data_IF_694834523180
#
_entry.id   IF_694834523180
#
_cell.length_a   1.000
_cell.length_b   1.000
_cell.length_c   1.000
_cell.angle_alpha   90.00
_cell.angle_beta   90.00
_cell.angle_gamma   90.00
#
_symmetry.space_group_name_H-M   'P 1'
#
loop_
_entity.id
_entity.type
_entity.pdbx_description
1 polymer ?
#
# COMPACT_ATOMS: atom_id res chain seq x y z
N UNK A 1 -10.84 -26.42 -21.29
CA UNK A 1 -9.81 -25.39 -22.45
C UNK A 1 -8.78 -24.92 -22.08
N UNK A 2 -7.52 -25.90 -21.95
CA UNK A 2 -5.99 -25.65 -21.14
C UNK A 2 -5.75 -24.27 -22.08
N UNK A 3 -6.25 -23.12 -20.97
CA UNK A 3 -5.02 -21.75 -21.19
C UNK A 3 -3.46 -22.26 -20.62
N UNK A 4 -2.42 -22.48 -21.53
CA UNK A 4 -1.25 -22.44 -21.49
C UNK A 4 -0.81 -20.50 -21.07
N UNK A 5 -0.51 -20.26 -20.38
CA UNK A 5 -0.13 -19.28 -20.20
C UNK A 5 1.14 -18.90 -20.39
N UNK A 6 1.52 -18.00 -21.28
CA UNK A 6 2.80 -18.09 -22.39
C UNK A 6 3.81 -17.98 -22.13
N UNK A 7 5.05 -18.69 -21.41
CA UNK A 7 5.80 -18.55 -20.59
C UNK A 7 7.29 -17.33 -21.32
N UNK A 8 6.42 -16.90 -22.06
CA UNK A 8 7.56 -15.90 -22.64
C UNK A 8 7.31 -14.61 -22.39
N UNK A 9 5.93 -14.18 -22.06
CA UNK A 9 5.66 -13.28 -21.35
C UNK A 9 6.34 -12.97 -20.23
N UNK A 10 6.01 -13.75 -19.41
CA UNK A 10 6.55 -14.08 -17.86
C UNK A 10 8.54 -13.58 -17.97
N UNK A 11 9.15 -14.23 -18.93
CA UNK A 11 10.15 -13.68 -19.27
C UNK A 11 11.08 -12.59 -19.60
N UNK A 12 9.76 -11.76 -20.26
CA UNK A 12 9.89 -10.40 -21.05
C UNK A 12 9.64 -9.66 -19.93
N UNK A 13 8.71 -9.91 -19.13
CA UNK A 13 8.71 -9.11 -17.80
C UNK A 13 10.00 -9.07 -16.73
N UNK A 14 10.52 -10.50 -16.66
CA UNK A 14 12.00 -10.38 -15.68
C UNK A 14 12.53 -9.52 -16.45
N UNK A 15 13.33 -9.71 -17.71
CA UNK A 15 13.96 -9.30 -18.62
C UNK A 15 14.48 -7.63 -18.48
N UNK A 16 12.97 -7.12 -18.79
CA UNK A 16 12.80 -5.40 -18.40
C UNK A 16 12.94 -5.07 -16.90
N UNK A 17 12.95 -5.85 -16.16
CA UNK A 17 13.25 -5.46 -14.41
C UNK A 17 14.78 -5.88 -14.09
N UNK A 18 15.10 -6.53 -15.02
CA UNK A 18 16.99 -6.77 -14.96
C UNK A 18 17.69 -5.72 -15.92
N UNK A 19 17.02 -5.07 -16.63
CA UNK A 19 17.50 -3.68 -17.86
C UNK A 19 17.56 -2.67 -17.39
N UNK A 20 17.10 -2.37 -16.50
CA UNK A 20 17.19 -0.87 -15.38
C UNK A 20 18.26 -1.46 -14.22
N UNK A 21 18.38 -1.91 -14.34
CA UNK A 21 20.19 -2.43 -13.13
C UNK A 21 21.42 -1.82 -13.68
N UNK A 22 21.41 -1.79 -14.93
CA UNK A 22 22.56 -1.55 -15.40
C UNK A 22 23.01 -0.22 -16.05
N UNK A 23 21.76 1.01 -15.98
CA UNK A 23 22.32 1.77 -16.31
C UNK A 23 22.20 3.37 -15.74
N UNK A 24 22.18 2.49 -14.09
CA UNK A 24 22.21 3.33 -12.59
C UNK A 24 23.39 4.10 -12.30
N UNK A 25 24.53 3.79 -13.02
CA UNK A 25 26.19 3.74 -12.67
C UNK A 25 26.50 5.36 -13.61
N UNK A 26 26.09 6.26 -13.41
CA UNK A 26 27.41 7.31 -13.76
C UNK A 26 26.43 8.47 -12.81
N UNK A 27 27.43 8.81 -11.85
CA UNK A 27 27.35 9.57 -10.88
C UNK A 27 28.48 10.55 -11.06
N UNK A 28 27.46 12.20 -11.82
CA UNK A 28 27.80 13.28 -12.04
C UNK A 28 28.05 13.70 -10.26
N UNK A 29 29.43 14.13 -9.88
CA UNK A 29 29.74 14.71 -8.55
C UNK A 29 29.80 16.17 -8.74
N UNK A 30 27.93 16.27 -8.31
CA UNK A 30 27.84 18.00 -7.75
C UNK A 30 27.21 18.11 -6.82
N UNK A 31 27.91 17.67 -5.37
CA UNK A 31 27.94 18.61 -4.16
C UNK A 31 26.42 19.21 -3.37
N UNK A 32 25.74 18.04 -3.16
CA UNK A 32 24.55 18.13 -2.32
C UNK A 32 24.48 16.81 -1.46
N UNK A 33 25.65 16.21 -1.45
CA UNK A 33 25.72 15.20 -0.59
C UNK A 33 25.16 15.47 1.05
N UNK A 34 24.18 14.93 1.59
CA UNK A 34 24.01 14.48 2.84
C UNK A 34 23.82 13.15 2.77
N UNK A 35 24.45 12.98 3.87
CA UNK A 35 24.53 10.87 3.54
C UNK A 35 23.24 9.94 3.80
N UNK A 36 22.88 9.35 3.40
CA UNK A 36 21.60 8.55 3.29
C UNK A 36 21.63 8.05 4.70
N UNK A 37 20.41 8.25 5.23
CA UNK A 37 19.48 8.19 6.04
C UNK A 37 20.07 6.39 6.57
N UNK A 38 20.77 5.88 7.34
CA UNK A 38 20.83 4.39 7.54
C UNK A 38 19.41 3.73 7.65
N UNK A 39 18.03 4.61 7.49
CA UNK A 39 16.71 3.98 7.86
C UNK A 39 16.37 3.68 6.53
N UNK A 40 15.56 2.60 6.57
CA UNK A 40 14.39 2.01 5.35
C UNK A 40 13.71 3.30 5.98
N UNK A 41 13.41 4.10 4.51
CA UNK A 41 12.02 4.86 4.69
C UNK A 41 11.01 3.86 4.79
N UNK A 42 9.65 4.68 5.41
CA UNK A 42 8.50 3.93 4.99
C UNK A 42 8.01 4.65 3.98
N UNK A 43 8.08 4.21 2.77
CA UNK A 43 7.72 5.34 1.65
C UNK A 43 6.32 5.66 1.28
N UNK A 44 5.77 4.29 1.58
CA UNK A 44 4.50 4.28 0.69
C UNK A 44 3.46 4.40 2.25
N UNK A 45 2.54 5.02 1.40
CA UNK A 45 0.92 5.34 2.58
C UNK A 45 0.15 4.09 2.38
N UNK A 46 0.09 3.20 1.14
CA UNK A 46 -0.93 2.64 0.86
C UNK A 46 -0.19 1.03 0.98
N UNK A 47 1.18 0.91 1.32
CA UNK A 47 1.57 -0.52 1.24
C UNK A 47 2.50 -0.72 2.68
N UNK A 48 2.27 -2.08 3.06
CA UNK A 48 2.90 -2.63 4.46
C UNK A 48 4.17 -2.94 3.94
N UNK A 49 5.00 -2.75 4.04
CA UNK A 49 7.12 -3.20 4.02
C UNK A 49 7.33 -3.72 5.29
N UNK A 50 7.67 -5.05 4.91
CA UNK A 50 8.70 -5.41 6.00
C UNK A 50 9.77 -4.88 6.73
N UNK A 51 9.87 -5.07 8.15
CA UNK A 51 11.52 -4.82 8.80
C UNK A 51 12.54 -5.88 8.90
N UNK A 52 14.26 -5.73 8.90
CA UNK A 52 15.11 -5.70 8.40
C UNK A 52 15.68 -5.88 10.29
N UNK A 53 16.68 -6.68 10.67
CA UNK A 53 17.67 -6.47 11.67
C UNK A 53 18.04 -4.73 11.59
N UNK A 54 18.43 -4.01 10.26
CA UNK A 54 19.06 -3.04 10.51
C UNK A 54 18.62 -2.02 10.63
N UNK A 55 16.78 -2.21 10.25
CA UNK A 55 15.56 -1.10 10.58
C UNK A 55 15.78 -1.00 12.40
N UNK A 56 14.81 0.42 12.54
CA UNK A 56 14.59 0.77 14.09
C UNK A 56 13.31 -0.60 14.21
N UNK A 57 13.69 -0.93 15.52
CA UNK A 57 12.63 -2.46 16.36
C UNK A 57 11.19 -1.69 15.88
N UNK A 58 10.94 -1.05 16.47
CA UNK A 58 9.54 -0.20 16.61
C UNK A 58 9.04 0.90 15.60
N UNK A 59 8.08 1.36 15.31
CA UNK A 59 6.95 2.44 15.35
C UNK A 59 5.95 2.86 15.24
N UNK A 60 5.61 3.50 15.86
CA UNK A 60 4.29 4.19 16.15
C UNK A 60 4.02 5.32 14.51
N UNK A 61 2.65 5.07 14.21
CA UNK A 61 2.06 5.97 13.17
C UNK A 61 0.95 6.12 13.13
N UNK A 62 1.00 7.77 13.15
CA UNK A 62 -0.59 8.33 13.14
C UNK A 62 -1.02 8.67 11.19
N UNK A 63 -2.38 8.18 10.86
CA UNK A 63 -2.15 9.29 9.58
C UNK A 63 -3.83 9.40 9.56
N UNK A 64 -3.74 10.77 8.71
CA UNK A 64 -5.07 11.35 8.73
C UNK A 64 -5.54 11.47 7.31
N UNK A 65 -6.77 10.98 6.46
CA UNK A 65 -7.19 11.04 5.54
C UNK A 65 -8.60 11.87 5.21
N UNK A 66 -8.40 12.21 4.14
CA UNK A 66 -9.74 13.10 3.74
C UNK A 66 -10.48 11.94 2.42
N UNK A 67 -11.78 11.39 2.60
CA UNK A 67 -11.76 10.87 1.23
C UNK A 67 -13.14 11.24 0.68
N UNK A 68 -13.41 10.98 -0.45
CA UNK A 68 -14.77 11.47 -1.04
C UNK A 68 -15.35 10.80 -1.92
N UNK A 69 -16.35 10.00 -2.34
CA UNK A 69 -16.53 9.08 -2.88
C UNK A 69 -15.06 7.62 -3.12
N UNK A 70 -15.18 7.90 -2.27
CA UNK A 70 -13.63 6.35 -2.15
C UNK A 70 -14.61 5.85 -0.89
N UNK A 71 -15.11 4.54 -1.22
CA UNK A 71 -15.73 3.64 -0.15
C UNK A 71 -14.82 2.53 0.20
N UNK A 72 -14.87 1.93 1.37
CA UNK A 72 -13.82 0.95 1.83
C UNK A 72 -12.58 1.30 1.64
N UNK A 73 -11.74 0.48 1.31
CA UNK A 73 -10.29 0.27 2.11
C UNK A 73 -9.28 1.53 1.32
N UNK A 74 -9.02 2.22 0.43
CA UNK A 74 -8.63 3.30 0.08
C UNK A 74 -8.57 4.44 1.39
N UNK A 75 -9.63 4.40 2.45
CA UNK A 75 -9.85 5.10 3.00
C UNK A 75 -11.63 5.36 3.66
N UNK A 76 -11.72 5.69 4.63
CA UNK A 76 -13.22 6.18 5.04
C UNK A 76 -13.67 7.49 4.33
N UNK A 77 -14.71 7.35 3.49
CA UNK A 77 -15.53 8.66 2.83
C UNK A 77 -15.99 9.53 3.94
N UNK A 78 -15.21 10.82 3.64
CA UNK A 78 -14.94 11.76 5.18
C UNK A 78 -13.47 11.31 5.76
N UNK A 79 -13.60 12.25 7.18
CA UNK A 79 -12.08 12.21 7.62
C UNK A 79 -11.90 10.51 8.05
N UNK A 80 -10.37 9.91 8.08
CA UNK A 80 -10.13 8.94 8.51
C UNK A 80 -9.07 8.81 9.52
N UNK A 81 -8.91 8.85 10.42
CA UNK A 81 -8.15 8.61 11.63
C UNK A 81 -7.40 7.31 11.94
N UNK A 82 -6.07 7.06 12.26
CA UNK A 82 -5.82 5.91 12.31
C UNK A 82 -4.39 6.19 13.09
N UNK A 83 -4.19 4.75 13.64
CA UNK A 83 -3.44 4.37 14.72
C UNK A 83 -2.64 3.10 14.14
N UNK A 84 -1.11 3.20 13.94
CA UNK A 84 -0.66 1.99 13.90
C UNK A 84 0.84 1.87 14.54
N UNK A 85 1.15 0.51 14.84
CA UNK A 85 2.64 0.01 15.67
C UNK A 85 2.81 -0.93 14.49
N UNK A 86 4.16 -0.57 14.39
CA UNK A 86 4.95 -1.97 13.52
C UNK A 86 6.13 -2.37 13.91
N UNK A 87 6.12 -3.12 14.19
CA UNK A 87 7.68 -3.49 14.91
C UNK A 87 8.41 -4.95 14.21
N UNK A 88 9.82 -5.35 14.81
CA UNK A 88 10.54 -6.47 13.99
C UNK A 88 10.60 -7.03 15.11
N UNK A 89 10.02 -8.45 14.69
CA UNK A 89 9.88 -9.52 16.11
C UNK A 89 11.10 -10.31 16.22
N UNK A 90 12.42 -10.06 15.14
CA UNK A 90 13.18 -11.62 15.16
C UNK A 90 13.33 -12.12 13.86
N UNK A 91 14.27 -13.08 13.47
CA UNK A 91 13.81 -13.80 12.35
C UNK A 91 13.04 -13.95 11.55
N UNK A 92 13.21 -12.41 10.78
CA UNK A 92 12.68 -12.01 10.15
C UNK A 92 11.02 -12.13 9.77
N UNK A 93 10.49 -11.70 11.02
CA UNK A 93 8.80 -11.06 11.40
C UNK A 93 8.76 -10.05 11.68
N UNK A 94 7.69 -9.32 11.18
CA UNK A 94 7.32 -8.12 11.23
C UNK A 94 5.63 -8.00 11.77
N UNK A 95 5.27 -7.57 13.00
CA UNK A 95 3.84 -6.99 13.46
C UNK A 95 3.62 -6.14 13.02
N UNK A 96 2.49 -6.22 12.46
CA UNK A 96 1.66 -4.65 12.10
C UNK A 96 0.53 -4.79 13.07
N UNK A 97 0.12 -3.86 13.70
CA UNK A 97 -1.10 -3.32 14.37
C UNK A 97 -1.49 -1.63 13.70
N UNK A 98 -2.95 -2.06 13.55
CA UNK A 98 -3.72 -0.67 13.25
C UNK A 98 -4.97 -0.89 13.90
N UNK A 99 -5.57 0.60 13.96
CA UNK A 99 -6.54 1.05 14.51
C UNK A 99 -7.38 2.13 14.10
N UNK A 100 -8.49 2.15 13.20
CA UNK A 100 -8.58 3.79 12.86
C UNK A 100 -10.19 3.49 13.17
N UNK A 101 -10.20 5.20 13.05
CA UNK A 101 -11.67 5.82 12.97
C UNK A 101 -12.11 6.69 12.13
N UNK A 102 -13.68 6.12 11.47
CA UNK A 102 -13.87 7.21 10.41
C UNK A 102 -14.91 7.94 11.16
N UNK A 103 -15.11 9.26 10.73
CA UNK A 103 -16.29 10.49 10.37
C UNK A 103 -16.77 11.02 9.50
N UNK A 104 -17.57 10.44 9.06
CA UNK A 104 -18.85 11.41 7.85
C UNK A 104 -19.70 12.26 8.50
N UNK A 105 -19.90 12.85 7.82
CA UNK A 105 -20.87 13.97 8.25
C UNK A 105 -22.31 14.26 8.73
N UNK A 106 -23.03 13.07 8.95
CA UNK A 106 -24.25 12.59 9.05
C UNK A 106 -24.36 11.33 9.81
N UNK A 107 -23.37 10.63 9.89
CA UNK A 107 -23.65 9.37 10.51
C UNK A 107 -22.59 9.25 11.88
N UNK A 108 -22.87 8.11 13.04
CA UNK A 108 -21.78 8.00 14.16
C UNK A 108 -20.81 7.50 13.55
N UNK A 109 -19.72 7.65 14.51
CA UNK A 109 -17.95 7.29 14.69
C UNK A 109 -18.30 6.40 14.55
N UNK A 110 -17.30 5.64 13.42
CA UNK A 110 -17.30 3.80 13.21
C UNK A 110 -15.39 4.10 13.55
N UNK A 111 -15.42 2.56 12.97
CA UNK A 111 -14.01 1.68 13.58
C UNK A 111 -13.84 0.60 12.79
N UNK A 112 -12.34 0.68 12.85
CA UNK A 112 -12.06 -0.71 12.48
C UNK A 112 -10.54 -0.83 13.14
N UNK A 113 -10.35 -1.92 13.01
CA UNK A 113 -9.07 -2.78 13.51
C UNK A 113 -8.70 -3.89 12.63
N UNK A 114 -6.98 -4.22 12.93
CA UNK A 114 -6.33 -5.37 12.02
C UNK A 114 -5.17 -5.26 12.54
N UNK A 115 -4.82 -6.33 12.77
CA UNK A 115 -3.41 -7.04 12.80
C UNK A 115 -2.73 -8.03 12.16
N UNK A 116 -1.81 -7.98 11.70
CA UNK A 116 -0.84 -9.12 10.65
C UNK A 116 0.41 -9.58 11.15
N UNK A 117 0.32 -10.76 11.02
CA UNK A 117 1.98 -10.64 11.14
C UNK A 117 2.75 -11.23 9.74
N UNK A 118 3.94 -10.68 9.45
CA UNK A 118 4.58 -11.09 7.97
C UNK A 118 5.97 -11.30 8.16
N UNK A 119 6.13 -12.48 7.27
CA UNK A 119 7.38 -13.49 7.51
C UNK A 119 8.32 -12.53 6.12
N UNK A 120 9.16 -12.12 6.32
CA UNK A 120 10.19 -12.02 5.18
C UNK A 120 10.70 -14.17 4.57
N UNK A 121 10.91 -14.10 3.13
CA UNK A 121 10.55 -15.11 2.32
C UNK A 121 12.42 -15.44 1.96
N UNK A 122 12.01 -14.10 1.39
CA UNK A 122 13.42 -13.49 0.61
C UNK A 122 13.70 -12.65 0.75
N UNK A 123 15.17 -12.42 0.92
CA UNK A 123 15.48 -10.29 1.54
C UNK A 123 15.47 -10.66 3.16
N UNK A 124 15.23 -9.50 3.63
CA UNK A 124 15.02 -9.05 5.43
C UNK A 124 16.42 -8.93 5.90
N UNK A 125 17.19 -8.91 5.49
CA UNK A 125 18.22 -9.21 5.76
C UNK A 125 19.15 -8.17 6.53
N UNK A 126 19.21 -6.78 5.37
CA UNK A 126 20.14 -5.69 4.99
C UNK A 126 18.82 -4.72 4.81
N UNK A 127 19.10 -3.57 4.76
CA UNK A 127 18.41 -2.24 4.50
C UNK A 127 18.06 -2.18 3.05
N UNK A 128 19.17 -2.62 1.78
CA UNK A 128 18.64 -2.38 0.51
C UNK A 128 18.66 -4.09 -0.17
N UNK A 129 18.41 -3.96 -1.33
CA UNK A 129 17.82 -5.62 -2.10
C UNK A 129 16.34 -5.67 -2.45
N UNK A 130 16.39 -6.71 -2.71
CA UNK A 130 14.79 -7.18 -3.60
C UNK A 130 14.28 -8.03 -1.94
N UNK A 131 13.40 -7.76 -1.32
CA UNK A 131 12.60 -8.10 -0.01
C UNK A 131 11.25 -8.99 -0.48
N UNK A 132 10.87 -9.82 -0.38
CA UNK A 132 9.54 -10.57 -0.48
C UNK A 132 8.85 -11.55 0.88
N UNK A 133 7.88 -10.95 1.21
CA UNK A 133 7.06 -11.37 2.46
C UNK A 133 6.17 -11.84 2.48
N UNK A 134 5.50 -12.59 2.93
CA UNK A 134 4.36 -13.23 3.06
C UNK A 134 3.43 -13.23 4.74
N UNK A 135 2.13 -12.96 4.86
CA UNK A 135 1.79 -12.86 6.14
C UNK A 135 0.16 -12.99 6.28
N UNK A 136 -0.36 -13.19 7.42
CA UNK A 136 -1.47 -13.52 7.15
C UNK A 136 -2.18 -12.50 9.02
N UNK A 137 -3.46 -12.16 9.24
CA UNK A 137 -4.01 -11.41 9.82
C UNK A 137 -5.25 -11.71 10.43
N UNK A 138 -5.86 -10.57 10.86
CA UNK A 138 -7.22 -10.65 10.88
C UNK A 138 -8.01 -8.89 11.04
N UNK A 139 -8.72 -8.70 10.99
CA UNK A 139 -9.36 -7.37 10.40
C UNK A 139 -11.10 -7.42 11.01
N UNK A 140 -11.06 -6.43 11.79
CA UNK A 140 -12.14 -5.49 11.97
C UNK A 140 -12.77 -4.37 11.11
N UNK A 141 -13.77 -4.76 9.96
CA UNK A 141 -13.60 -3.27 9.07
C UNK A 141 -14.77 -2.07 9.81
N UNK A 142 -14.85 -1.16 8.80
CA UNK A 142 -15.94 -0.34 9.33
C UNK A 142 -17.13 -0.55 9.55
N UNK A 143 -17.56 -1.68 9.04
CA UNK A 143 -18.93 -2.23 9.18
C UNK A 143 -19.05 -3.38 9.87
N UNK A 144 -18.34 -3.54 11.07
CA UNK A 144 -18.15 -3.94 12.07
C UNK A 144 -18.19 -5.70 11.23
N UNK A 145 -17.88 -6.42 10.41
CA UNK A 145 -17.87 -7.23 9.58
C UNK A 145 -16.09 -7.32 10.30
N UNK A 146 -15.30 -9.03 10.44
CA UNK A 146 -14.41 -9.58 10.85
C UNK A 146 -13.99 -10.26 9.74
N UNK A 147 -12.73 -10.31 9.15
CA UNK A 147 -12.54 -11.06 7.93
C UNK A 147 -11.34 -11.80 8.48
N UNK A 148 -10.52 -12.85 7.69
CA UNK A 148 -9.47 -13.07 7.66
C UNK A 148 -8.14 -12.57 6.53
N UNK A 149 -7.24 -11.76 6.81
CA UNK A 149 -6.16 -11.40 5.96
C UNK A 149 -4.75 -12.33 5.28
N UNK A 150 -4.84 -12.07 3.77
CA UNK A 150 -3.38 -12.91 3.78
C UNK A 150 -2.92 -11.85 2.86
N UNK A 151 -1.58 -11.56 3.46
CA UNK A 151 -0.45 -10.28 2.31
C UNK A 151 0.47 -11.36 1.84
N UNK A 152 0.75 -10.64 0.47
CA UNK A 152 1.94 -10.84 0.22
C UNK A 152 2.84 -9.02 -0.25
N UNK A 153 3.98 -9.31 -0.17
CA UNK A 153 4.84 -8.38 0.28
C UNK A 153 5.95 -8.04 -0.80
N UNK A 154 6.33 -7.04 -1.15
CA UNK A 154 7.76 -7.11 -2.29
C UNK A 154 7.74 -5.66 -2.39
N UNK A 155 9.66 -5.72 -2.08
CA UNK A 155 9.88 -4.33 -2.04
C UNK A 155 11.40 -4.57 -2.54
N UNK A 156 11.93 -3.17 -3.33
CA UNK A 156 12.74 -3.24 -3.83
C UNK A 156 13.99 -1.68 -3.68
N UNK A 157 14.79 -2.15 -2.64
CA UNK A 157 15.38 -0.70 -1.70
C UNK A 157 16.53 -0.50 -2.54
N UNK A 158 16.53 0.41 -3.04
CA UNK A 158 18.55 0.76 -3.85
C UNK A 158 18.92 2.40 -3.42
N UNK A 159 20.06 2.82 -3.75
CA UNK A 159 20.76 4.19 -3.06
C UNK A 159 19.72 5.47 -3.24
N UNK A 160 19.19 5.23 -4.20
CA UNK A 160 18.21 6.88 -4.42
C UNK A 160 16.50 6.08 -4.78
N UNK A 161 16.29 4.83 -4.91
CA UNK A 161 15.07 4.23 -5.59
C UNK A 161 14.43 3.25 -4.60
N UNK A 162 13.33 3.84 -4.07
CA UNK A 162 12.28 2.76 -3.45
C UNK A 162 10.94 2.45 -4.37
N UNK A 163 11.31 1.14 -4.46
CA UNK A 163 9.82 0.15 -5.32
C UNK A 163 9.27 -0.46 -3.95
N UNK A 164 7.91 -0.65 -4.34
CA UNK A 164 7.34 -1.36 -2.97
C UNK A 164 5.65 -1.88 -3.35
N UNK A 165 5.27 -2.97 -3.13
CA UNK A 165 4.00 -2.92 -3.42
C UNK A 165 3.34 -3.92 -2.73
N UNK A 166 1.92 -4.35 -2.29
CA UNK A 166 1.79 -5.47 -1.67
C UNK A 166 0.42 -6.02 -2.52
N UNK A 167 0.12 -7.19 -2.56
CA UNK A 167 -1.67 -7.76 -2.43
C UNK A 167 -1.93 -8.44 -1.27
N UNK A 168 -3.52 -7.70 -0.75
CA UNK A 168 -3.70 -8.37 0.04
C UNK A 168 -5.50 -9.19 -0.06
N UNK A 169 -5.08 -10.57 0.28
CA UNK A 169 -6.28 -11.25 0.44
C UNK A 169 -7.32 -10.84 1.19
N UNK A 170 -8.56 -10.99 1.04
CA UNK A 170 -9.21 -10.73 2.26
C UNK A 170 -10.80 -11.90 2.07
N UNK A 171 -11.01 -12.49 3.14
CA UNK A 171 -12.22 -13.03 3.24
C UNK A 171 -13.40 -12.79 4.38
N UNK A 172 -13.81 -12.16 4.55
CA UNK A 172 -15.32 -12.07 5.37
C UNK A 172 -16.08 -13.04 6.12
N UNK A 173 -16.06 -13.04 7.05
CA UNK A 173 -16.93 -14.15 7.51
C UNK A 173 -18.36 -13.88 7.80
N UNK A 174 -18.87 -13.02 6.79
CA UNK A 174 -20.37 -12.93 6.59
C UNK A 174 -20.70 -13.50 5.79
N UNK A 175 -22.36 -13.92 5.98
CA UNK A 175 -23.01 -15.40 5.24
C UNK A 175 -23.20 -14.01 3.73
N UNK A 176 -23.25 -12.91 3.65
CA UNK A 176 -23.49 -11.81 2.39
C UNK A 176 -22.11 -11.79 1.72
N UNK A 177 -21.38 -12.08 2.00
CA UNK A 177 -19.77 -11.89 1.39
C UNK A 177 -19.02 -13.71 1.05
N UNK A 178 -19.30 -14.05 0.01
CA UNK A 178 -19.00 -15.08 -0.04
C UNK A 178 -17.73 -15.08 -0.49
N UNK A 179 -17.35 -14.17 -2.04
CA UNK A 179 -16.06 -13.82 -2.34
C UNK A 179 -14.82 -13.59 -1.66
N UNK A 180 -13.75 -13.81 -2.25
CA UNK A 180 -12.21 -13.28 -1.76
C UNK A 180 -11.97 -12.16 -2.35
N UNK A 181 -11.61 -10.45 -1.23
CA UNK A 181 -11.58 -9.43 -2.19
C UNK A 181 -10.36 -9.68 -2.53
N UNK A 182 -9.49 -8.88 -2.92
CA UNK A 182 -8.38 -8.49 -3.72
C UNK A 182 -7.80 -7.32 -3.66
N UNK A 183 -7.40 -6.74 -2.80
CA UNK A 183 -6.52 -5.71 -2.94
C UNK A 183 -4.84 -5.59 -3.38
N UNK A 184 -4.57 -4.02 -4.30
CA UNK A 184 -3.26 -4.19 -4.49
C UNK A 184 -2.68 -2.95 -4.08
N UNK A 185 -1.30 -2.33 -3.83
CA UNK A 185 -0.99 -1.54 -3.82
C UNK A 185 0.27 -1.44 -4.74
N UNK A 186 0.96 -0.77 -5.11
CA UNK A 186 2.14 -0.15 -6.04
C UNK A 186 2.71 0.98 -5.71
N UNK A 187 3.93 1.37 -5.31
CA UNK A 187 4.61 2.25 -5.15
C UNK A 187 6.07 2.49 -5.72
N UNK A 188 6.64 3.51 -6.43
CA UNK A 188 8.02 4.15 -6.92
C UNK A 188 8.17 5.45 -6.46
N UNK A 189 9.46 6.00 -5.70
CA UNK A 189 10.03 6.59 -5.06
C UNK A 189 11.22 6.27 -5.30
N UNK A 190 11.80 8.27 -5.73
CA UNK A 190 12.85 8.78 -6.30
C UNK A 190 13.43 9.87 -5.03
N UNK A 191 14.67 9.08 -4.42
CA UNK A 191 15.52 10.61 -3.71
C UNK A 191 15.90 11.92 -4.56
N UNK A 192 14.90 12.59 -4.57
CA UNK A 192 15.10 14.06 -4.57
C UNK A 192 16.19 15.06 -4.44
N UNK A 193 16.46 14.86 -3.33
CA UNK A 193 16.84 16.24 -2.64
C UNK A 193 16.78 15.50 -0.97
N UNK A 194 18.81 14.91 -0.36
CA UNK A 194 19.21 14.62 0.86
C UNK A 194 17.82 13.72 1.31
N UNK A 195 16.76 14.01 2.24
CA UNK A 195 16.24 13.45 3.12
C UNK A 195 14.47 13.41 2.52
N UNK A 196 14.62 14.00 1.07
CA UNK A 196 13.11 14.33 0.61
C UNK A 196 13.00 13.45 -0.73
N UNK A 197 12.31 12.63 -0.54
CA UNK A 197 11.57 11.46 -2.01
C UNK A 197 10.32 12.13 -2.07
N UNK A 198 10.36 11.90 -3.92
CA UNK A 198 8.73 11.83 -4.47
C UNK A 198 8.61 10.89 -5.57
N UNK A 199 7.35 10.62 -5.89
CA UNK A 199 6.90 9.63 -6.85
C UNK A 199 5.62 9.03 -6.77
N UNK A 200 5.12 8.13 -7.13
CA UNK A 200 3.98 7.99 -7.33
C UNK A 200 3.51 6.51 -6.48
N UNK A 201 2.71 6.74 -6.23
CA UNK A 201 1.25 5.37 -5.14
C UNK A 201 -0.02 5.26 -6.15
N UNK A 202 -0.16 3.80 -6.45
CA UNK A 202 -1.15 3.28 -7.45
C UNK A 202 -2.14 2.67 -5.73
N UNK A 203 -2.94 2.25 -5.61
CA UNK A 203 -4.05 1.36 -5.19
C UNK A 203 -5.12 0.84 -5.40
N UNK A 204 -4.94 -0.92 -6.08
CA UNK A 204 -6.15 -0.98 -6.57
C UNK A 204 -7.42 -1.99 -5.63
N UNK A 205 -8.46 -1.75 -5.60
CA UNK A 205 -9.32 -3.06 -4.45
C UNK A 205 -10.67 -3.62 -5.77
N UNK A 206 -11.33 -4.46 -5.10
CA UNK A 206 -12.18 -5.23 -5.88
C UNK A 206 -11.65 -5.75 -7.11
N UNK A 207 -10.14 -6.14 -7.23
CA UNK A 207 -9.52 -6.79 -8.44
C UNK A 207 -10.42 -7.64 -9.07
N UNK A 208 -10.91 -8.62 -8.59
CA UNK A 208 -11.90 -9.82 -8.79
C UNK A 208 -13.28 -9.15 -9.66
N UNK A 209 -13.26 -7.95 -9.43
CA UNK A 209 -14.62 -7.60 -10.77
C UNK A 209 -13.91 -7.49 -11.63
N UNK A 210 -12.73 -7.74 -12.24
CA UNK A 210 -12.23 -6.98 -13.43
C UNK A 210 -12.40 -8.41 -14.10
N UNK A 211 -12.60 -9.67 -13.72
CA UNK A 211 -12.86 -10.95 -13.93
C UNK A 211 -14.16 -11.46 -13.86
N UNK A 212 -14.89 -11.13 -12.65
CA UNK A 212 -15.87 -11.81 -12.23
C UNK A 212 -17.17 -11.04 -12.33
N UNK A 213 -18.48 -11.41 -13.37
CA UNK A 213 -19.08 -10.68 -13.67
C UNK A 213 -20.11 -10.46 -12.78
N UNK A 214 -20.49 -11.66 -11.78
CA UNK A 214 -21.41 -11.35 -11.06
C UNK A 214 -20.83 -10.64 -9.57
N UNK A 215 -19.78 -9.65 -9.51
CA UNK A 215 -19.00 -9.11 -8.52
C UNK A 215 -20.66 -7.85 -7.77
N UNK A 216 -20.33 -8.47 -6.66
CA UNK A 216 -21.43 -7.38 -5.93
C UNK A 216 -21.36 -6.10 -5.17
N UNK A 217 -20.03 -5.50 -5.17
CA UNK A 217 -19.82 -4.52 -4.70
C UNK A 217 -19.12 -3.40 -5.20
N UNK A 218 -19.65 -3.39 -6.59
CA UNK A 218 -19.69 -2.28 -6.84
C UNK A 218 -18.72 -1.95 -8.56
N UNK A 219 -17.76 -2.61 -8.39
CA UNK A 219 -16.70 -3.23 -9.28
C UNK A 219 -14.93 -2.59 -9.28
N UNK A 220 -14.43 -3.18 -9.35
CA UNK A 220 -12.68 -2.93 -9.28
C UNK A 220 -12.23 -0.94 -8.95
N UNK A 221 -12.01 -0.59 -8.25
CA UNK A 221 -11.41 0.60 -8.32
C UNK A 221 -10.07 0.68 -8.36
N UNK A 222 -9.52 2.08 -8.94
CA UNK A 222 -8.11 2.45 -8.49
C UNK A 222 -8.16 3.69 -7.89
N UNK A 223 -7.44 3.74 -7.52
CA UNK A 223 -6.14 5.19 -7.27
C UNK A 223 -5.00 5.71 -7.85
N UNK A 224 -4.50 6.72 -8.41
CA UNK A 224 -3.18 6.71 -8.90
C UNK A 224 -2.84 8.09 -8.31
N UNK A 225 -1.98 8.14 -7.54
CA UNK A 225 -1.56 9.94 -7.49
C UNK A 225 -0.22 10.30 -6.83
N UNK A 226 0.63 11.58 -7.19
CA UNK A 226 1.78 11.72 -6.34
C UNK A 226 2.08 11.15 -4.81
N UNK A 227 2.84 10.89 -4.59
CA UNK A 227 3.77 11.02 -3.00
C UNK A 227 4.75 11.93 -2.70
N UNK A 228 4.81 11.92 -1.41
CA UNK A 228 5.89 12.40 -1.15
C UNK A 228 6.39 12.02 0.22
N UNK A 229 7.90 12.04 0.52
CA UNK A 229 8.27 11.66 1.68
C UNK A 229 9.60 12.27 2.27
N UNK A 230 9.35 12.70 3.46
CA UNK A 230 10.75 13.36 4.19
C UNK A 230 10.70 12.23 5.32
N UNK A 231 12.43 12.06 5.47
CA UNK A 231 12.91 11.25 6.55
C UNK A 231 13.81 11.88 6.87
N UNK A 232 13.83 13.16 7.69
CA UNK A 232 15.18 14.00 8.61
C UNK A 232 15.87 13.08 9.04
N UNK A 233 17.45 12.65 8.60
CA UNK A 233 18.85 11.65 9.02
C UNK A 233 18.72 11.79 10.68
N UNK A 234 18.53 13.34 11.51
CA UNK A 234 18.76 12.98 12.92
C UNK A 234 17.20 13.66 13.85
N UNK A 235 16.42 12.76 13.51
CA UNK A 235 15.05 12.77 13.69
C UNK A 235 14.10 11.64 13.84
N UNK A 236 13.32 11.58 15.41
CA UNK A 236 12.77 9.93 15.24
C UNK A 236 11.82 9.95 14.28
N UNK A 237 11.09 11.14 13.52
CA UNK A 237 10.18 11.73 13.19
C UNK A 237 10.42 11.37 11.74
N UNK A 238 9.43 11.03 10.57
CA UNK A 238 9.02 10.75 9.22
C UNK A 238 7.78 11.46 8.74
N UNK A 239 7.52 11.77 7.69
CA UNK A 239 6.29 12.76 7.49
C UNK A 239 6.08 11.68 5.81
N UNK A 240 4.60 11.98 5.41
CA UNK A 240 4.37 11.26 4.25
C UNK A 240 3.04 11.66 3.49
N UNK A 241 2.84 11.95 2.37
CA UNK A 241 1.72 12.36 1.93
C UNK A 241 1.36 12.08 0.54
N UNK A 242 0.17 11.40 0.25
CA UNK A 242 -0.01 11.04 -1.01
C UNK A 242 -1.28 11.31 -1.28
N UNK A 243 -1.83 11.18 -2.19
CA UNK A 243 -3.34 10.94 -2.69
C UNK A 243 -3.55 10.99 -4.41
N UNK A 244 -4.75 11.43 -4.51
CA UNK A 244 -5.23 11.21 -5.88
C UNK A 244 -6.47 11.25 -6.18
N UNK A 245 -7.02 10.74 -7.38
CA UNK A 245 -8.57 10.39 -8.33
C UNK A 245 -8.86 8.74 -8.23
N UNK A 246 -10.09 8.79 -7.14
CA UNK A 246 -10.68 7.34 -7.63
C UNK A 246 -10.76 7.14 -8.47
N UNK A 247 -11.03 6.34 -9.23
CA UNK A 247 -11.73 6.12 -10.81
C UNK A 247 -12.00 4.19 -10.32
N UNK A 248 -13.22 3.78 -10.85
CA UNK A 248 -13.69 2.52 -11.68
C UNK A 248 -12.83 2.29 -12.48
N UNK A 249 -12.30 1.21 -12.34
CA UNK A 249 -11.99 -0.05 -13.81
C UNK A 249 -12.82 -0.99 -14.20
N UNK A 250 -13.94 -1.39 -13.47
CA UNK A 250 -14.89 -2.20 -13.65
C UNK A 250 -16.54 -1.70 -13.36
N UNK A 251 -17.53 -2.04 -13.77
CA UNK A 251 -19.26 -2.58 -12.96
C UNK A 251 -19.21 -3.82 -13.15
N UNK A 252 -20.37 -4.00 -12.25
CA UNK A 252 -21.23 -5.32 -12.47
C UNK A 252 -22.63 -5.34 -13.09
N UNK A 253 -22.95 -6.01 -13.92
CA UNK A 253 -24.02 -5.58 -14.59
C UNK A 253 -25.36 -5.31 -14.15
N UNK A 254 -25.51 -5.81 -12.76
CA UNK A 254 -26.67 -5.23 -11.82
C UNK A 254 -27.45 -3.53 -12.44
N UNK A 255 -26.75 -2.64 -13.45
CA UNK A 255 -27.12 -1.55 -13.78
C UNK A 255 -27.94 -1.75 -14.94
N UNK A 256 -29.15 -1.85 -15.58
CA UNK A 256 -30.25 -1.70 -16.42
C UNK A 256 -29.70 -1.78 -17.89
N UNK A 257 -29.71 -2.61 -18.34
CA UNK A 257 -29.04 -2.87 -20.20
C UNK A 257 -29.21 -1.84 -20.98
N UNK A 258 -30.38 -1.00 -20.65
CA UNK A 258 -30.97 0.31 -21.52
C UNK A 258 -30.23 1.88 -21.35
N UNK A 259 -29.28 1.71 -20.54
CA UNK A 259 -28.74 3.14 -20.44
C UNK A 259 -27.50 3.00 -21.56
N UNK A 260 -27.79 3.66 -22.22
CA UNK A 260 -26.14 4.54 -22.71
C UNK A 260 -25.39 5.30 -21.58
N UNK A 261 -24.55 4.92 -21.21
CA UNK A 261 -23.96 6.28 -19.95
C UNK A 261 -22.42 5.87 -20.14
N UNK A 262 -21.51 6.33 -20.82
CA UNK A 262 -20.27 6.63 -21.01
C UNK A 262 -19.54 7.01 -19.27
N UNK A 263 -18.97 6.01 -18.83
CA UNK A 263 -18.38 5.68 -17.31
C UNK A 263 -19.37 6.60 -16.68
N UNK A 264 -18.48 6.45 -15.14
CA UNK A 264 -19.23 7.22 -13.49
C UNK A 264 -19.05 8.54 -14.20
N UNK A 265 -20.12 9.22 -14.24
CA UNK A 265 -20.32 10.88 -14.00
C UNK A 265 -19.55 11.54 -13.27
N UNK A 266 -18.78 10.50 -12.13
CA UNK A 266 -18.07 11.42 -11.36
C UNK A 266 -17.17 10.55 -10.50
N UNK A 267 -15.81 11.07 -10.80
CA UNK A 267 -14.50 10.57 -10.18
C UNK A 267 -14.30 10.87 -8.57
N UNK A 268 -14.05 9.96 -7.61
CA UNK A 268 -13.67 10.37 -6.21
C UNK A 268 -12.16 10.91 -6.40
N UNK A 269 -12.35 10.92 -5.14
CA UNK A 269 -10.51 11.88 -4.32
C UNK A 269 -9.91 11.58 -3.25
N UNK A 270 -8.97 11.18 -3.09
CA UNK A 270 -8.81 10.67 -1.45
C UNK A 270 -7.08 11.39 -1.00
N UNK A 271 -6.86 12.06 -0.01
CA UNK A 271 -5.77 12.50 0.25
C UNK A 271 -4.88 11.52 1.50
N UNK A 272 -4.14 11.42 2.18
CA UNK A 272 -3.64 10.83 3.29
C UNK A 272 -2.32 11.24 3.47
N UNK A 273 -2.07 11.75 4.98
CA UNK A 273 -1.25 11.95 5.79
C UNK A 273 -0.38 11.35 6.41
N UNK A 274 1.01 10.53 6.81
CA UNK A 274 1.07 9.63 7.60
C UNK A 274 2.55 10.65 8.37
N UNK A 275 2.48 10.37 9.66
CA UNK A 275 3.55 10.70 10.71
C UNK A 275 3.87 9.40 11.32
N UNK A 276 4.90 9.16 11.06
CA UNK A 276 5.98 8.24 11.66
C UNK A 276 7.07 8.30 12.85
N UNK A 277 7.07 7.51 14.20
CA UNK A 277 7.83 8.20 14.94
C UNK A 277 8.22 6.80 15.62
N UNK A 278 9.45 6.41 15.34
CA UNK A 278 10.82 5.39 15.53
C UNK A 278 10.37 5.27 17.36
N UNK A 279 10.28 3.97 17.99
CA UNK A 279 10.31 3.91 19.57
C UNK A 279 11.77 3.67 19.44
N UNK A 280 12.72 3.28 18.87
CA UNK A 280 14.07 3.13 19.08
C UNK A 280 15.12 3.85 18.26
N UNK A 281 16.29 4.33 18.36
CA UNK A 281 17.75 4.90 17.76
C UNK A 281 16.86 6.39 17.30
N UNK A 282 18.32 7.10 17.91
CA UNK A 282 18.26 8.09 17.63
C UNK A 282 19.64 8.61 16.28
#
# INVERSE_FOLDING_TARGET
MNSRMNKKLLLLALSGMLSFSAMAQTVDDNSLYVEPSNRTPEPFLFSVSTLTPDDHSWSVNYSSSYGKRSEELFGYDGVGQQFALKGYLGHRFTLYVNAALGFQTDQNVVSSQQAEIIRDVIGGKKATGLRLGVGLGLQRDFSNVTSALSRITASWEASRWDIGGNVLLEKAFSSNRDKIDILTSLGVQYQLLGSLYGGVEAVGEDLEGLWDPEEAEGGAKILVGPSLNLVPSASRFSFSLSGGPVMYASRSNETNPAAIRELPSQAGLMVRARIVFNLSGS
#
